data_IF_428067512010
#
_entry.id   IF_428067512010
#
_cell.length_a   1.000
_cell.length_b   1.000
_cell.length_c   1.000
_cell.angle_alpha   90.00
_cell.angle_beta   90.00
_cell.angle_gamma   90.00
#
_symmetry.space_group_name_H-M   'P 1'
#
loop_
_entity.id
_entity.type
_entity.pdbx_description
1 polymer ?
#
# COMPACT_ATOMS: atom_id res chain seq x y z
N UNK A 1 19.05 4.14 8.20
CA UNK A 1 18.92 4.84 6.97
C UNK A 1 17.93 5.25 6.40
N UNK A 2 17.33 4.15 5.75
CA UNK A 2 16.17 4.93 4.92
C UNK A 2 15.12 5.76 5.92
N UNK A 3 14.72 5.28 7.29
CA UNK A 3 13.46 6.32 8.22
C UNK A 3 14.70 7.84 7.76
N UNK A 4 15.60 8.09 7.99
CA UNK A 4 16.16 9.28 7.96
C UNK A 4 16.15 10.67 6.74
N UNK A 5 16.25 9.37 5.89
CA UNK A 5 16.31 9.73 3.97
C UNK A 5 14.85 10.09 3.92
N UNK A 6 13.72 9.18 4.20
CA UNK A 6 12.41 9.65 3.86
C UNK A 6 11.89 10.55 5.11
N UNK A 7 12.40 11.06 5.93
CA UNK A 7 11.84 11.94 6.69
C UNK A 7 12.35 13.57 6.33
N UNK A 8 13.78 13.03 5.77
CA UNK A 8 14.26 14.66 5.45
C UNK A 8 13.77 15.15 4.13
N UNK A 9 13.03 13.84 2.84
CA UNK A 9 12.40 14.03 2.02
C UNK A 9 11.25 14.37 2.50
N UNK A 10 10.34 14.48 3.50
CA UNK A 10 9.20 14.70 4.21
C UNK A 10 9.46 16.09 4.75
N UNK A 11 10.38 16.48 5.42
CA UNK A 11 10.66 17.99 5.60
C UNK A 11 10.75 18.78 4.43
N UNK A 12 11.56 18.28 3.29
CA UNK A 12 11.39 18.76 2.35
C UNK A 12 10.07 19.24 1.11
N UNK A 13 9.54 18.04 0.87
CA UNK A 13 7.96 18.24 0.38
C UNK A 13 6.99 19.60 1.38
N UNK A 14 7.13 19.54 2.67
CA UNK A 14 6.37 20.35 3.51
C UNK A 14 7.02 21.77 3.01
N UNK A 15 8.55 22.06 3.03
CA UNK A 15 8.37 23.05 3.35
C UNK A 15 8.28 23.82 0.94
N UNK A 16 8.82 22.87 0.78
CA UNK A 16 8.64 22.91 -1.27
C UNK A 16 7.70 22.07 -1.87
N UNK A 17 6.72 22.16 -1.12
CA UNK A 17 5.64 20.79 -2.08
C UNK A 17 5.03 21.95 -2.80
N UNK A 18 4.51 22.84 -2.35
CA UNK A 18 4.12 24.55 -3.38
C UNK A 18 4.81 24.82 -4.70
N UNK A 19 6.20 24.62 -4.72
CA UNK A 19 6.73 25.44 -5.72
C UNK A 19 6.48 24.42 -7.10
N UNK A 20 6.62 24.95 -8.06
CA UNK A 20 5.96 24.53 -9.80
C UNK A 20 7.55 23.73 -10.52
N UNK A 21 8.29 23.32 -9.80
CA UNK A 21 9.45 22.34 -9.78
C UNK A 21 8.61 20.71 -9.18
N UNK A 22 8.51 21.47 -8.21
CA UNK A 22 8.43 20.17 -7.26
C UNK A 22 6.90 19.51 -8.44
N UNK A 23 5.71 20.37 -8.14
CA UNK A 23 4.54 19.42 -8.89
C UNK A 23 4.64 19.19 -10.12
N UNK A 24 5.96 19.23 -10.98
CA UNK A 24 6.42 19.12 -12.40
C UNK A 24 6.97 17.55 -12.36
N UNK A 25 7.88 17.13 -11.39
CA UNK A 25 8.48 16.68 -10.92
C UNK A 25 7.19 15.07 -10.34
N UNK A 26 6.40 15.73 -9.39
CA UNK A 26 5.52 14.58 -9.13
C UNK A 26 4.45 13.99 -10.39
N UNK A 27 4.38 15.12 -11.29
CA UNK A 27 3.34 15.13 -12.40
C UNK A 27 3.78 13.60 -13.63
N UNK A 28 5.42 14.09 -13.99
CA UNK A 28 6.42 12.38 -14.40
C UNK A 28 6.38 11.10 -13.57
N UNK A 29 6.54 11.42 -12.30
CA UNK A 29 6.81 10.33 -11.85
C UNK A 29 5.29 9.23 -11.37
N UNK A 30 4.09 10.34 -10.94
CA UNK A 30 3.36 9.38 -10.84
C UNK A 30 2.65 8.25 -11.46
N UNK A 31 2.62 8.56 -13.30
CA UNK A 31 2.11 7.73 -13.97
C UNK A 31 3.25 6.05 -13.65
N UNK A 32 4.29 6.65 -14.10
CA UNK A 32 5.70 5.45 -13.39
C UNK A 32 5.57 5.05 -12.63
N UNK A 33 5.14 5.59 -11.27
CA UNK A 33 4.87 4.32 -9.83
C UNK A 33 3.54 3.36 -10.05
N UNK A 34 2.12 3.60 -10.77
CA UNK A 34 1.44 2.73 -11.29
C UNK A 34 1.89 2.21 -12.32
N UNK A 35 2.86 2.43 -13.33
CA UNK A 35 3.46 1.36 -13.63
C UNK A 35 4.66 -0.03 -13.38
N UNK A 36 5.08 0.43 -12.40
CA UNK A 36 6.06 -0.15 -11.48
C UNK A 36 5.28 -1.08 -10.42
N UNK A 37 3.75 -0.63 -10.11
CA UNK A 37 3.12 -1.23 -9.11
C UNK A 37 2.30 -2.58 -10.04
N UNK A 38 1.95 -2.05 -11.18
CA UNK A 38 1.84 -2.88 -12.31
C UNK A 38 2.54 -4.15 -12.78
N UNK A 39 3.74 -3.67 -12.99
CA UNK A 39 5.16 -4.74 -13.14
C UNK A 39 5.15 -5.58 -12.33
N UNK A 40 4.88 -5.58 -11.14
CA UNK A 40 5.45 -5.62 -9.76
C UNK A 40 4.25 -6.90 -9.48
N UNK A 41 3.12 -6.64 -9.86
CA UNK A 41 2.13 -6.81 -9.78
C UNK A 41 2.32 -8.75 -10.33
N UNK A 42 2.19 -8.37 -11.76
CA UNK A 42 2.71 -9.15 -12.81
C UNK A 42 4.00 -10.43 -12.57
N UNK A 43 5.30 -9.55 -11.71
CA UNK A 43 6.24 -10.67 -11.75
C UNK A 43 5.39 -11.26 -10.29
N UNK A 44 4.64 -11.13 -9.59
CA UNK A 44 3.94 -11.35 -7.96
C UNK A 44 3.31 -12.78 -8.85
N UNK A 45 2.32 -12.22 -9.58
CA UNK A 45 1.32 -13.60 -10.20
C UNK A 45 2.22 -14.52 -10.91
N UNK A 46 3.29 -14.33 -11.76
CA UNK A 46 4.33 -15.60 -12.30
C UNK A 46 4.79 -16.30 -11.38
N UNK A 47 5.27 -15.85 -9.91
CA UNK A 47 6.21 -16.65 -8.81
C UNK A 47 5.09 -17.21 -8.21
N UNK A 48 3.72 -16.69 -8.01
CA UNK A 48 3.08 -17.58 -7.22
C UNK A 48 1.74 -17.88 -7.17
N UNK A 49 1.22 -17.59 -8.61
CA UNK A 49 -0.11 -17.88 -8.76
C UNK A 49 -0.26 -18.87 -9.95
N UNK A 50 -0.89 -20.69 -9.87
CA UNK A 50 -0.48 -21.04 -10.97
C UNK A 50 -1.84 -22.32 -10.91
N UNK A 51 -3.07 -22.05 -9.93
CA UNK A 51 -4.00 -22.56 -10.28
C UNK A 51 -5.21 -21.64 -10.64
N UNK A 52 -6.17 -22.42 -11.42
CA UNK A 52 -6.96 -21.28 -11.93
C UNK A 52 -8.21 -20.53 -10.78
N UNK A 53 -8.13 -21.31 -9.64
CA UNK A 53 -9.07 -20.72 -8.39
C UNK A 53 -8.35 -19.45 -8.55
N UNK A 54 -6.74 -19.64 -8.06
CA UNK A 54 -6.34 -18.23 -7.49
C UNK A 54 -6.64 -17.15 -8.80
N UNK A 55 -6.41 -17.40 -9.81
CA UNK A 55 -7.12 -16.04 -10.63
C UNK A 55 -8.47 -16.25 -10.49
N UNK A 56 -9.28 -16.95 -10.33
CA UNK A 56 -10.93 -16.43 -9.76
C UNK A 56 -10.74 -15.79 -8.52
N UNK A 57 -10.15 -15.75 -7.77
CA UNK A 57 -10.07 -15.44 -6.01
C UNK A 57 -9.15 -13.82 -6.85
N UNK A 58 -8.68 -13.58 -7.17
CA UNK A 58 -7.66 -12.73 -7.23
C UNK A 58 -8.47 -11.57 -8.06
N UNK A 59 -9.36 -12.50 -9.08
CA UNK A 59 -10.25 -11.41 -10.18
C UNK A 59 -11.51 -10.51 -9.46
N UNK A 60 -11.86 -12.07 -8.09
CA UNK A 60 -13.29 -11.65 -7.55
C UNK A 60 -12.88 -10.27 -6.47
N UNK A 61 -11.37 -10.44 -5.73
CA UNK A 61 -10.52 -9.25 -5.41
C UNK A 61 -10.64 -8.25 -5.45
N UNK A 62 -10.22 -8.22 -7.28
CA UNK A 62 -9.97 -7.10 -7.81
C UNK A 62 -11.52 -6.37 -7.74
N UNK A 63 -12.27 -7.21 -8.49
CA UNK A 63 -13.67 -6.45 -8.79
C UNK A 63 -14.33 -5.99 -7.38
N UNK A 64 -14.21 -6.79 -6.01
CA UNK A 64 -14.69 -6.04 -5.18
C UNK A 64 -13.98 -4.97 -4.61
N UNK A 65 -12.80 -4.90 -5.10
CA UNK A 65 -11.94 -3.40 -4.45
C UNK A 65 -12.23 -2.37 -5.93
N UNK A 66 -12.48 -2.75 -7.12
CA UNK A 66 -13.01 -1.52 -7.79
C UNK A 66 -14.30 -1.24 -7.52
N UNK A 67 -15.25 -2.19 -6.89
CA UNK A 67 -16.58 -1.92 -6.94
C UNK A 67 -16.78 -1.25 -5.57
N UNK A 68 -16.05 -1.64 -4.27
CA UNK A 68 -16.57 -1.83 -3.01
C UNK A 68 -15.73 -0.33 -2.34
N UNK A 69 -14.71 -0.28 -3.11
CA UNK A 69 -13.87 0.76 -2.47
C UNK A 69 -13.14 0.54 -0.91
N UNK A 70 -13.66 -0.86 -0.92
CA UNK A 70 -13.63 -0.76 1.04
C UNK A 70 -12.80 -1.74 1.37
N UNK A 71 -12.28 -1.63 2.44
CA UNK A 71 -11.45 -2.84 3.20
C UNK A 71 -11.14 -4.11 3.15
N UNK A 72 -10.01 -4.06 2.25
CA UNK A 72 -8.98 -5.18 2.03
C UNK A 72 -9.15 -5.90 3.20
N UNK A 73 -8.83 -6.18 4.40
CA UNK A 73 -8.58 -7.17 5.28
C UNK A 73 -9.85 -8.17 5.17
N UNK A 74 -11.05 -8.01 5.02
CA UNK A 74 -12.10 -8.39 4.91
C UNK A 74 -11.87 -9.71 3.63
N UNK A 75 -11.78 -9.21 2.28
CA UNK A 75 -11.52 -9.72 1.10
C UNK A 75 -10.42 -10.86 1.40
N UNK A 76 -8.87 -10.39 2.15
CA UNK A 76 -8.00 -11.23 2.52
C UNK A 76 -8.44 -12.23 3.07
N UNK A 77 -9.05 -12.16 4.47
CA UNK A 77 -9.62 -13.38 4.99
C UNK A 77 -11.07 -14.27 4.41
N UNK A 78 -11.70 -13.49 3.37
CA UNK A 78 -12.82 -14.69 2.63
C UNK A 78 -12.19 -15.29 1.65
N UNK A 79 -11.44 -14.46 1.18
CA UNK A 79 -10.24 -15.55 -0.09
C UNK A 79 -9.29 -16.85 0.27
N UNK A 80 -8.83 -16.11 1.44
CA UNK A 80 -8.19 -17.24 3.02
C UNK A 80 -8.92 -18.01 2.98
N UNK A 81 -10.16 -17.97 3.50
CA UNK A 81 -11.06 -18.76 3.56
C UNK A 81 -11.35 -19.90 2.72
N UNK A 82 -11.69 -19.29 1.17
CA UNK A 82 -12.45 -20.21 0.34
C UNK A 82 -11.13 -21.08 0.08
N UNK A 83 -9.66 -20.61 0.14
CA UNK A 83 -8.51 -21.10 -0.74
C UNK A 83 -8.48 -22.30 0.56
N UNK A 84 -8.59 -22.19 1.91
CA UNK A 84 -8.33 -23.45 2.98
C UNK A 84 -9.70 -24.30 2.48
N UNK A 85 -11.11 -24.00 2.25
CA UNK A 85 -12.02 -25.17 2.50
C UNK A 85 -11.78 -25.78 0.89
N UNK A 86 -11.17 -25.09 -0.17
CA UNK A 86 -10.95 -25.26 -1.66
C UNK A 86 -9.56 -26.45 -1.74
N UNK A 87 -8.55 -26.19 -1.26
CA UNK A 87 -7.48 -26.68 -1.28
C UNK A 87 -6.80 -27.51 0.16
N UNK A 88 -7.82 -27.25 1.24
CA UNK A 88 -7.60 -28.02 2.53
C UNK A 88 -8.08 -29.27 2.89
N UNK A 89 -7.64 -30.61 3.10
CA UNK A 89 -8.22 -31.73 3.64
C UNK A 89 -9.92 -31.45 4.51
N UNK A 90 -10.42 -30.69 4.90
CA UNK A 90 -11.65 -30.57 5.49
C UNK A 90 -12.59 -30.88 5.33
N UNK A 91 -12.78 -30.95 3.78
CA UNK A 91 -14.01 -32.01 3.46
C UNK A 91 -13.65 -33.47 3.08
N UNK A 92 -12.21 -33.82 3.00
CA UNK A 92 -11.93 -35.04 2.33
C UNK A 92 -11.42 -35.97 3.86
N UNK A 93 -11.42 -35.15 4.79
CA UNK A 93 -10.78 -36.27 5.96
C UNK A 93 -12.52 -35.80 7.25
N UNK A 94 -13.33 -37.27 6.92
CA UNK A 94 -14.35 -37.07 7.95
C UNK A 94 -13.59 -37.99 8.93
N UNK A 95 -13.83 -37.98 10.37
CA UNK A 95 -13.32 -38.40 11.26
C UNK A 95 -12.36 -38.15 12.27
N UNK A 96 -12.09 -36.46 12.91
CA UNK A 96 -11.90 -37.02 14.32
C UNK A 96 -12.05 -35.52 14.77
N UNK A 97 -12.34 -34.48 16.01
CA UNK A 97 -12.22 -33.54 16.56
C UNK A 97 -11.27 -33.74 17.64
N UNK A 98 -10.69 -33.48 18.83
CA UNK A 98 -11.34 -31.95 18.78
C UNK A 98 -10.64 -30.54 19.06
N UNK A 99 -11.09 -29.50 19.05
CA UNK A 99 -10.15 -28.17 19.77
C UNK A 99 -9.55 -27.36 18.51
N UNK A 100 -10.23 -26.62 17.84
CA UNK A 100 -9.96 -25.40 17.33
C UNK A 100 -10.40 -24.44 18.33
N UNK A 101 -9.55 -23.77 19.18
CA UNK A 101 -9.48 -22.55 20.04
C UNK A 101 -9.46 -21.55 18.33
N UNK A 102 -11.02 -21.36 17.88
CA UNK A 102 -10.94 -20.09 17.26
C UNK A 102 -10.50 -18.76 18.17
N UNK A 103 -9.28 -18.20 18.12
CA UNK A 103 -9.18 -17.05 18.50
C UNK A 103 -9.84 -15.50 17.79
N UNK A 104 -11.07 -15.84 18.32
CA UNK A 104 -11.71 -14.46 17.97
C UNK A 104 -11.24 -13.17 18.62
N UNK A 105 -10.55 -13.10 17.53
CA UNK A 105 -9.58 -11.17 17.58
C UNK A 105 -11.23 -10.37 17.41
N UNK A 106 -11.13 -9.80 18.93
CA UNK A 106 -12.12 -9.02 18.76
C UNK A 106 -12.58 -7.78 17.75
N UNK A 107 -13.60 -7.68 17.80
CA UNK A 107 -14.48 -6.26 17.20
C UNK A 107 -13.66 -5.26 16.92
N UNK A 108 -13.41 -4.62 15.83
CA UNK A 108 -12.74 -3.24 15.85
C UNK A 108 -13.50 -2.71 16.47
N UNK A 109 -12.89 -1.61 17.26
CA UNK A 109 -13.37 -0.36 18.29
C UNK A 109 -13.73 0.78 17.27
N UNK A 110 -14.91 1.05 17.44
CA UNK A 110 -15.00 2.22 16.03
C UNK A 110 -14.91 3.23 17.03
N UNK A 111 -13.36 3.93 17.14
CA UNK A 111 -12.79 5.25 17.33
C UNK A 111 -13.92 6.58 16.96
N UNK A 112 -14.95 6.36 17.91
CA UNK A 112 -15.96 7.59 17.79
C UNK A 112 -15.45 8.75 17.36
N UNK A 113 -15.31 9.58 16.54
CA UNK A 113 -15.39 10.71 15.75
C UNK A 113 -14.95 11.83 17.16
N UNK A 114 -13.30 11.94 17.45
CA UNK A 114 -13.39 13.33 18.58
C UNK A 114 -12.61 14.19 17.80
N UNK A 115 -13.20 15.10 17.25
CA UNK A 115 -12.40 16.25 16.42
C UNK A 115 -11.12 16.89 18.04
N UNK A 116 -10.10 17.12 16.59
CA UNK A 116 -9.01 16.59 16.92
C UNK A 116 -8.02 18.15 17.69
N UNK A 117 -8.13 18.46 18.37
CA UNK A 117 -7.78 19.80 19.64
C UNK A 117 -6.91 19.17 20.77
N UNK A 118 -5.49 18.40 19.54
CA UNK A 118 -3.93 18.35 20.68
C UNK A 118 -3.40 17.48 19.51
N UNK A 119 -2.00 17.59 19.71
CA UNK A 119 -1.03 17.08 18.86
C UNK A 119 -1.29 15.24 19.28
N UNK A 120 -1.19 14.97 20.70
CA UNK A 120 -1.26 14.06 21.24
C UNK A 120 -2.11 12.62 21.04
N UNK A 121 -3.37 13.41 20.22
CA UNK A 121 -4.89 12.66 19.74
C UNK A 121 -4.51 12.45 18.26
N UNK A 122 -3.57 13.45 17.62
CA UNK A 122 -3.57 12.33 16.27
C UNK A 122 -2.05 11.84 16.55
N UNK A 123 -0.98 11.70 17.21
CA UNK A 123 -0.25 10.61 16.95
C UNK A 123 -0.92 9.53 17.87
N UNK A 124 -1.46 9.47 18.82
CA UNK A 124 -2.72 8.03 18.75
C UNK A 124 -3.21 7.82 17.84
N UNK A 125 -3.94 8.55 17.00
CA UNK A 125 -4.75 8.35 16.17
C UNK A 125 -3.69 7.31 15.25
N UNK A 126 -2.70 8.62 14.62
CA UNK A 126 -1.91 7.41 13.60
C UNK A 126 -1.05 6.37 14.22
N UNK A 127 -0.66 6.54 15.31
CA UNK A 127 -0.19 4.87 15.84
C UNK A 127 -1.70 3.52 15.97
N UNK A 128 -2.33 4.33 16.50
CA UNK A 128 -3.38 2.84 15.94
C UNK A 128 -3.89 3.02 14.62
N UNK A 129 -4.02 3.77 13.73
CA UNK A 129 -4.41 3.58 11.66
C UNK A 129 -2.98 2.46 11.74
N UNK A 130 -1.79 3.20 11.70
CA UNK A 130 -0.81 2.45 11.38
C UNK A 130 -0.84 1.14 11.76
N UNK A 131 -0.94 0.50 13.55
CA UNK A 131 -0.86 -0.95 13.76
C UNK A 131 -2.17 -1.65 13.22
N UNK A 132 -3.17 -1.26 13.17
CA UNK A 132 -3.86 -1.37 12.55
C UNK A 132 -3.44 -2.15 10.95
N UNK A 133 -2.90 -0.86 10.03
CA UNK A 133 -2.69 -1.31 9.31
C UNK A 133 -1.74 -2.80 8.87
N UNK A 134 -0.49 -2.40 9.86
CA UNK A 134 0.28 -3.52 9.76
C UNK A 134 0.05 -4.48 10.54
N UNK A 135 -0.72 -4.84 11.32
CA UNK A 135 -1.77 -6.31 11.60
C UNK A 135 -2.33 -7.02 10.32
N UNK A 136 -2.96 -5.84 9.73
CA UNK A 136 -4.19 -6.66 8.63
C UNK A 136 -3.10 -6.94 7.69
N UNK A 137 -2.38 -6.11 7.16
CA UNK A 137 -1.40 -6.67 5.99
C UNK A 137 -0.74 -7.45 5.66
N UNK A 138 -0.98 -8.78 5.11
CA UNK A 138 -0.10 -9.88 4.66
C UNK A 138 0.59 -9.87 3.23
N UNK A 139 1.43 -9.72 3.22
CA UNK A 139 1.89 -10.00 1.73
C UNK A 139 3.53 -9.09 1.34
N UNK A 140 4.06 -8.76 0.19
CA UNK A 140 4.86 -7.84 -0.47
C UNK A 140 4.49 -6.39 0.06
N UNK A 141 5.54 -5.59 0.17
CA UNK A 141 5.24 -4.24 1.36
C UNK A 141 4.13 -3.41 0.13
N UNK A 142 4.11 -3.54 -1.28
CA UNK A 142 3.00 -3.44 -2.75
C UNK A 142 1.71 -3.29 -1.77
N UNK A 143 1.11 -4.79 -0.98
CA UNK A 143 -0.21 -4.60 -0.86
C UNK A 143 -0.97 -3.94 0.12
N UNK A 144 -0.35 -2.82 1.46
CA UNK A 144 -0.07 -1.68 2.11
C UNK A 144 -0.94 -0.72 1.14
N UNK A 145 -0.51 -0.88 0.17
CA UNK A 145 -0.85 0.67 -0.77
C UNK A 145 -2.61 0.54 -0.69
N UNK A 146 -3.17 -0.02 -1.42
CA UNK A 146 -4.51 -0.31 -1.16
C UNK A 146 -5.29 -0.05 0.06
N UNK A 147 -4.64 0.02 1.10
CA UNK A 147 -5.31 -0.21 2.11
C UNK A 147 -4.73 1.31 2.68
N UNK A 148 -3.41 2.02 2.64
CA UNK A 148 -3.55 3.37 3.34
C UNK A 148 -3.95 4.55 2.25
N UNK A 149 -4.25 4.16 0.97
CA UNK A 149 -4.94 4.60 0.27
C UNK A 149 -6.87 4.90 0.92
N UNK A 150 -6.95 3.55 0.90
CA UNK A 150 -8.89 3.58 1.76
C UNK A 150 -8.64 4.98 3.29
N UNK A 151 -7.91 4.01 4.18
CA UNK A 151 -7.39 4.99 5.23
C UNK A 151 -7.14 5.64 5.52
N UNK A 152 -6.23 6.81 4.95
CA UNK A 152 -5.47 7.99 4.91
C UNK A 152 -6.16 8.86 4.23
N UNK A 153 -7.04 8.83 2.42
CA UNK A 153 -7.53 9.45 1.85
C UNK A 153 -9.20 9.31 2.07
N UNK A 154 -9.58 8.05 2.02
CA UNK A 154 -10.57 8.11 1.99
C UNK A 154 -11.86 8.35 3.40
N UNK A 155 -11.31 7.40 4.34
CA UNK A 155 -11.99 7.30 5.65
C UNK A 155 -11.54 8.74 6.45
N UNK A 156 -9.86 8.62 6.66
CA UNK A 156 -9.35 9.84 7.60
C UNK A 156 -9.76 11.60 7.19
N UNK A 157 -9.35 11.41 5.89
CA UNK A 157 -9.08 12.48 4.86
C UNK A 157 -8.00 13.36 5.22
N UNK A 158 -7.10 12.92 5.85
CA UNK A 158 -5.78 13.41 6.24
C UNK A 158 -4.62 13.59 5.10
N UNK A 159 -5.03 13.23 3.84
CA UNK A 159 -4.01 13.15 2.65
C UNK A 159 -5.20 12.95 1.51
N UNK A 160 -4.54 13.55 0.50
CA UNK A 160 -5.29 14.01 -0.82
C UNK A 160 -4.77 13.03 -1.85
N UNK A 161 -5.71 12.58 -2.78
CA UNK A 161 -5.11 11.41 -3.48
C UNK A 161 -3.95 11.27 -4.10
N UNK A 162 -3.18 13.14 -4.62
CA UNK A 162 -1.62 12.75 -5.31
C UNK A 162 -0.78 12.82 -3.81
N UNK A 163 -1.16 13.48 -2.84
CA UNK A 163 0.02 13.46 -1.74
C UNK A 163 0.22 12.29 -1.11
N UNK A 164 -0.96 10.91 -1.19
CA UNK A 164 -0.65 9.40 -1.84
C UNK A 164 0.00 8.85 -2.89
N UNK A 165 -0.18 9.31 -3.80
CA UNK A 165 0.62 9.10 -4.86
C UNK A 165 2.28 9.35 -5.00
N UNK A 166 2.57 10.97 -4.00
CA UNK A 166 3.78 11.37 -3.97
C UNK A 166 3.97 10.38 -2.53
N UNK A 167 3.23 9.93 -1.57
CA UNK A 167 3.94 9.26 -0.43
C UNK A 167 4.26 7.76 -0.82
N UNK A 168 4.09 7.09 -1.89
CA UNK A 168 4.30 5.68 -2.72
C UNK A 168 5.17 5.87 -3.05
N UNK A 169 5.64 7.19 -4.06
CA UNK A 169 6.51 7.21 -5.03
C UNK A 169 7.62 7.55 -4.39
N UNK A 170 7.91 8.35 -3.54
CA UNK A 170 8.91 8.29 -2.06
C UNK A 170 9.30 6.93 -1.56
N UNK A 171 8.25 5.90 -1.12
CA UNK A 171 8.79 5.39 -0.46
C UNK A 171 9.19 3.97 -1.80
N UNK A 172 9.17 3.54 -2.74
CA UNK A 172 9.20 3.17 -4.05
C UNK A 172 11.30 3.53 -4.15
N UNK A 173 10.99 4.56 -4.17
CA UNK A 173 12.47 5.59 -4.62
C UNK A 173 13.49 5.05 -3.34
N UNK A 174 13.36 5.43 -2.14
CA UNK A 174 13.84 4.95 -1.06
C UNK A 174 14.18 3.69 -0.78
N UNK A 175 15.76 3.23 -0.64
CA UNK A 175 16.55 1.86 -0.57
C UNK A 175 16.06 1.40 0.57
N UNK A 176 15.00 0.45 0.63
CA UNK A 176 14.09 -0.37 1.55
C UNK A 176 13.06 -1.06 1.23
N UNK A 177 11.99 -1.43 2.13
CA UNK A 177 10.96 -2.15 1.52
C UNK A 177 9.76 -0.87 1.45
N UNK A 178 8.80 -0.92 0.76
CA UNK A 178 8.19 -0.06 0.06
C UNK A 178 6.94 0.30 1.53
N UNK A 179 6.82 -0.44 2.58
CA UNK A 179 6.36 -0.05 3.78
C UNK A 179 6.58 1.25 4.35
N UNK A 180 7.57 1.76 4.32
CA UNK A 180 8.38 2.81 4.77
C UNK A 180 7.59 4.00 3.87
N UNK A 181 6.75 3.82 3.27
CA UNK A 181 5.55 5.16 2.50
C UNK A 181 5.00 5.57 3.86
N UNK A 182 4.57 4.73 5.11
CA UNK A 182 4.19 5.07 5.79
C UNK A 182 4.35 6.19 6.99
N UNK A 183 6.11 5.91 6.80
CA UNK A 183 6.90 6.71 7.68
C UNK A 183 6.53 8.55 7.24
N UNK A 184 6.69 8.50 5.76
CA UNK A 184 6.93 9.75 4.59
C UNK A 184 5.36 9.71 4.77
N UNK A 185 4.32 9.20 4.75
CA UNK A 185 2.45 9.52 5.32
C UNK A 185 2.69 10.59 6.78
N UNK A 186 3.08 9.66 7.98
CA UNK A 186 3.58 10.27 9.17
C UNK A 186 3.85 11.19 9.61
N UNK A 187 4.69 11.68 8.66
CA UNK A 187 5.85 12.89 8.41
C UNK A 187 4.31 14.06 7.81
N UNK A 188 3.71 14.08 7.15
CA UNK A 188 3.17 15.02 6.28
C UNK A 188 1.65 15.27 6.75
N UNK A 189 1.63 14.43 7.51
CA UNK A 189 -0.17 14.66 8.60
C UNK A 189 0.36 15.09 9.55
N UNK A 190 1.25 14.52 10.34
CA UNK A 190 2.00 15.37 11.53
C UNK A 190 2.30 17.01 11.54
N UNK A 191 2.99 17.00 10.23
CA UNK A 191 3.44 18.11 9.98
C UNK A 191 2.52 19.47 9.84
N UNK A 192 1.68 18.74 9.28
CA UNK A 192 0.21 19.45 8.15
C UNK A 192 -0.71 20.27 9.83
N UNK A 193 -0.99 19.37 10.34
CA UNK A 193 -1.93 19.26 11.63
C UNK A 193 -0.91 20.35 13.09
N UNK A 194 0.04 19.51 13.37
CA UNK A 194 0.84 20.06 14.13
C UNK A 194 1.53 21.74 14.23
N UNK A 195 1.84 21.87 12.50
CA UNK A 195 2.08 23.30 12.14
C UNK A 195 3.99 22.85 12.54
N UNK A 196 4.52 22.26 12.99
CA UNK A 196 5.69 22.05 13.49
C UNK A 196 6.93 21.12 12.76
N UNK A 197 7.89 20.94 11.94
CA UNK A 197 8.90 20.32 11.47
C UNK A 197 9.07 18.93 13.12
N UNK A 198 8.84 19.56 14.00
CA UNK A 198 9.27 18.55 15.05
C UNK A 198 7.76 17.29 15.22
N UNK A 199 6.76 18.27 14.88
CA UNK A 199 5.47 17.03 15.24
C UNK A 199 5.86 16.00 13.89
N UNK A 200 5.94 16.67 12.77
CA UNK A 200 6.74 15.94 11.27
C UNK A 200 7.65 14.77 11.76
N UNK A 201 8.47 14.97 12.51
CA UNK A 201 9.72 13.69 13.05
C UNK A 201 8.54 13.00 13.93
N UNK A 202 7.92 13.10 14.95
CA UNK A 202 7.19 12.58 15.71
C UNK A 202 6.28 11.75 14.94
N UNK A 203 5.20 12.19 14.18
CA UNK A 203 4.61 11.28 13.17
C UNK A 203 5.12 10.28 12.34
N UNK A 204 6.28 10.25 12.04
CA UNK A 204 7.14 9.86 11.18
C UNK A 204 7.38 8.61 11.97
N UNK A 205 7.75 8.75 13.40
CA UNK A 205 8.59 7.77 14.09
C UNK A 205 7.40 6.74 14.42
N UNK A 206 6.02 7.25 15.15
CA UNK A 206 4.73 6.60 15.70
C UNK A 206 4.45 5.69 14.27
N UNK A 207 4.34 6.58 12.89
CA UNK A 207 3.91 5.54 11.93
C UNK A 207 5.08 4.84 11.69
N UNK A 208 6.06 4.46 11.87
CA UNK A 208 7.25 3.25 11.37
C UNK A 208 6.74 2.38 11.98
N UNK A 209 6.86 2.80 13.64
CA UNK A 209 6.58 2.07 15.21
C UNK A 209 5.24 1.43 14.84
N UNK A 210 4.46 2.15 14.39
CA UNK A 210 3.05 1.26 13.87
C UNK A 210 3.20 0.71 12.90
N UNK A 211 3.75 0.88 11.80
CA UNK A 211 3.14 0.11 10.81
C UNK A 211 4.25 -1.43 11.26
N UNK A 212 5.24 -1.13 11.38
CA UNK A 212 6.35 -2.12 11.73
C UNK A 212 6.07 -3.56 12.83
N UNK A 213 5.65 -2.73 14.10
CA UNK A 213 5.22 -3.51 15.00
C UNK A 213 4.76 -4.48 14.74
N UNK A 214 3.36 -4.43 14.76
CA UNK A 214 2.62 -5.62 14.74
C UNK A 214 3.06 -6.73 13.61
N UNK A 215 3.52 -6.31 12.65
CA UNK A 215 4.13 -7.02 11.48
C UNK A 215 5.58 -8.04 11.88
N UNK A 216 6.06 -6.79 12.65
CA UNK A 216 7.38 -7.60 13.80
C UNK A 216 7.26 -8.87 14.83
N UNK A 217 5.61 -8.67 15.46
CA UNK A 217 5.64 -9.29 16.51
C UNK A 217 4.64 -10.27 15.89
N UNK A 218 3.98 -10.68 14.57
CA UNK A 218 3.38 -11.39 13.98
C UNK A 218 3.96 -12.42 13.46
N UNK A 219 5.09 -11.68 12.52
CA UNK A 219 6.59 -12.95 12.55
C UNK A 219 6.77 -13.40 13.36
N UNK A 220 7.17 -12.65 14.74
CA UNK A 220 7.90 -13.42 15.53
C UNK A 220 7.11 -14.78 16.46
N UNK A 221 5.79 -14.48 16.36
CA UNK A 221 4.84 -15.52 17.05
C UNK A 221 4.19 -16.58 16.07
N UNK A 222 3.86 -15.78 14.86
CA UNK A 222 3.27 -17.00 13.56
C UNK A 222 4.26 -17.97 12.84
N UNK A 223 5.51 -17.03 12.85
CA UNK A 223 6.16 -18.20 12.19
C UNK A 223 6.74 -19.39 12.39
N UNK A 224 7.29 -19.69 13.64
CA UNK A 224 7.61 -20.79 14.34
C UNK A 224 6.20 -21.67 13.83
N UNK A 225 5.18 -20.98 14.33
CA UNK A 225 3.92 -22.03 14.18
C UNK A 225 3.88 -22.52 12.87
N UNK A 226 3.81 -21.48 11.98
CA UNK A 226 3.82 -22.19 10.54
C UNK A 226 4.85 -22.82 9.66
N UNK A 227 6.02 -22.25 10.19
CA UNK A 227 7.35 -23.83 9.84
C UNK A 227 6.84 -24.76 10.77
N UNK A 228 6.50 -24.88 11.83
CA UNK A 228 6.04 -26.00 12.44
C UNK A 228 4.82 -26.97 11.60
N UNK A 229 4.04 -26.30 10.99
CA UNK A 229 2.50 -26.87 10.28
C UNK A 229 2.82 -26.69 9.16
N UNK A 230 3.85 -26.27 8.33
CA UNK A 230 3.95 -25.80 7.08
C UNK A 230 3.32 -26.93 6.19
N UNK A 231 3.43 -28.23 6.27
CA UNK A 231 2.85 -29.96 6.04
C UNK A 231 1.79 -29.72 5.78
N UNK A 232 0.69 -28.76 6.29
CA UNK A 232 -1.08 -29.05 6.50
C UNK A 232 -1.40 -28.81 5.06
N UNK A 233 -1.99 -29.11 4.64
CA UNK A 233 -2.24 -28.69 3.38
C UNK A 233 -3.85 -27.64 3.43
N UNK A 234 -4.29 -27.17 4.78
CA UNK A 234 -5.48 -26.32 5.45
C UNK A 234 -4.85 -25.12 5.26
N UNK A 235 -3.42 -24.73 5.36
CA UNK A 235 -2.75 -23.66 5.89
C UNK A 235 -1.91 -23.30 4.77
N UNK A 236 -1.67 -24.06 4.09
CA UNK A 236 -1.44 -23.70 2.50
C UNK A 236 -2.34 -23.10 2.07
N UNK A 237 -3.38 -23.83 1.52
CA UNK A 237 -4.94 -23.61 1.24
C UNK A 237 -5.31 -21.93 1.49
N UNK A 238 -5.28 -21.86 2.65
CA UNK A 238 -5.35 -20.23 3.62
C UNK A 238 -4.74 -19.52 2.58
N UNK A 239 -2.54 -19.50 2.50
CA UNK A 239 -1.94 -18.80 2.54
C UNK A 239 -2.17 -18.34 1.10
N UNK A 240 -2.57 -19.54 0.43
CA UNK A 240 -2.48 -19.17 -1.06
C UNK A 240 -3.73 -18.74 -1.72
N UNK A 241 -4.98 -18.71 -0.89
CA UNK A 241 -6.04 -17.99 -1.14
C UNK A 241 -5.72 -16.08 -0.63
N UNK A 242 -5.11 -15.86 0.58
CA UNK A 242 -4.66 -14.40 0.62
C UNK A 242 -3.59 -14.01 0.26
N UNK A 243 -2.88 -14.85 -0.85
CA UNK A 243 -1.84 -15.05 -1.86
C UNK A 243 -2.82 -14.34 -3.03
N UNK A 244 -3.83 -14.42 -3.55
CA UNK A 244 -4.22 -14.29 -4.62
C UNK A 244 -5.05 -12.54 -4.59
N UNK A 245 -5.72 -13.29 -3.29
CA UNK A 245 -6.69 -11.70 -3.04
C UNK A 245 -5.95 -10.34 -2.68
N UNK A 246 -4.52 -10.57 -2.50
CA UNK A 246 -3.61 -9.40 -2.05
C UNK A 246 -3.08 -9.18 -3.80
N UNK A 247 -2.74 -10.08 -4.76
CA UNK A 247 -2.92 -9.47 -6.19
C UNK A 247 -3.85 -8.97 -6.87
N UNK A 248 -4.93 -9.31 -6.46
CA UNK A 248 -6.58 -8.86 -7.02
C UNK A 248 -7.00 -7.35 -6.72
N UNK A 249 -6.27 -7.08 -5.24
CA UNK A 249 -6.53 -6.01 -4.23
C UNK A 249 -5.49 -4.83 -5.05
N UNK A 250 -4.62 -5.60 -5.12
CA UNK A 250 -3.13 -4.21 -5.71
C UNK A 250 -3.79 -3.58 -7.53
N UNK A 251 -4.02 -4.57 -7.72
CA UNK A 251 -4.45 -4.18 -9.07
C UNK A 251 -6.16 -3.42 -8.77
N UNK A 252 -6.44 -3.58 -8.14
CA UNK A 252 -7.93 -2.78 -8.25
C UNK A 252 -7.54 -1.56 -7.66
N UNK A 253 -6.51 -1.50 -7.39
CA UNK A 253 -6.27 -0.08 -6.70
C UNK A 253 -5.22 0.87 -7.30
N UNK A 254 -4.83 -0.32 -8.51
CA UNK A 254 -4.05 0.48 -9.46
C UNK A 254 -4.83 0.90 -10.69
N UNK A 255 -6.18 0.64 -11.09
CA UNK A 255 -7.09 1.13 -11.67
C UNK A 255 -7.47 2.07 -11.08
N UNK A 256 -7.78 2.30 -9.40
CA UNK A 256 -8.58 3.23 -8.85
C UNK A 256 -7.24 5.02 -9.04
N UNK A 257 -5.47 4.54 -8.54
CA UNK A 257 -4.44 5.23 -8.51
C UNK A 257 -4.41 5.71 -10.10
N UNK A 258 -4.90 4.89 -11.20
CA UNK A 258 -4.59 5.37 -12.39
C UNK A 258 -5.07 6.01 -12.63
N UNK A 259 -6.64 6.24 -12.48
CA UNK A 259 -7.35 7.14 -13.04
C UNK A 259 -6.76 8.70 -12.51
N UNK A 260 -6.49 8.86 -11.42
CA UNK A 260 -5.96 9.79 -11.16
C UNK A 260 -4.78 10.49 -11.32
N UNK A 261 -3.81 9.27 -11.56
CA UNK A 261 -2.13 9.72 -12.20
C UNK A 261 -2.31 10.00 -13.44
N UNK A 262 -3.11 9.88 -14.36
CA UNK A 262 -3.13 9.61 -15.88
C UNK A 262 -4.37 10.80 -15.94
N UNK A 263 -3.92 11.74 -16.36
CA UNK A 263 -4.92 12.98 -16.53
C UNK A 263 -4.94 13.35 -17.78
N UNK A 264 -3.55 13.00 -18.95
CA UNK A 264 -3.40 13.55 -19.98
C UNK A 264 -2.53 12.46 -21.10
N UNK A 265 -2.84 12.82 -21.98
CA UNK A 265 -1.80 11.77 -23.37
C UNK A 265 -0.55 11.88 -23.07
N UNK A 266 0.15 12.77 -22.58
CA UNK A 266 1.44 12.39 -22.24
C UNK A 266 1.66 11.68 -20.84
N UNK A 267 0.89 11.77 -19.99
CA UNK A 267 0.92 11.42 -18.50
C UNK A 267 0.39 9.67 -19.38
N UNK A 268 -0.24 9.49 -19.85
CA UNK A 268 -0.72 8.49 -20.76
C UNK A 268 0.88 7.43 -21.18
N UNK A 269 1.00 7.98 -22.15
CA UNK A 269 2.79 7.60 -22.88
C UNK A 269 3.40 7.58 -22.14
N UNK A 270 3.56 8.18 -21.08
CA UNK A 270 4.53 7.84 -19.50
C UNK A 270 4.30 6.94 -18.74
N UNK A 271 3.36 6.23 -18.64
CA UNK A 271 2.82 5.07 -18.03
C UNK A 271 2.69 4.06 -18.91
N UNK A 272 2.79 4.05 -20.22
CA UNK A 272 2.74 3.07 -21.18
C UNK A 272 4.17 2.78 -21.58
N UNK A 273 4.82 4.08 -21.57
CA UNK A 273 6.31 3.96 -22.16
C UNK A 273 7.36 3.37 -20.70
N UNK A 274 6.91 3.38 -19.19
CA UNK A 274 6.96 3.09 -18.74
C UNK A 274 6.96 1.76 -18.02
N UNK A 275 5.41 1.29 -18.26
CA UNK A 275 5.62 -0.04 -18.57
C UNK A 275 6.36 -0.86 -19.52
N UNK A 276 6.55 -0.62 -21.04
CA UNK A 276 7.34 -1.29 -22.03
C UNK A 276 8.73 -0.97 -21.14
N UNK A 277 9.56 -0.40 -20.60
CA UNK A 277 10.75 -0.30 -20.56
C UNK A 277 10.77 -1.23 -19.38
N UNK A 278 10.28 -1.75 -18.50
CA UNK A 278 10.14 -1.83 -17.45
C UNK A 278 10.00 -4.24 -17.92
N UNK A 279 9.30 -3.82 -18.83
CA UNK A 279 8.79 -5.29 -19.60
C UNK A 279 9.84 -5.83 -20.04
N UNK A 280 10.57 -4.63 -20.90
CA UNK A 280 11.68 -5.20 -22.10
C UNK A 280 12.98 -5.17 -21.60
N UNK A 281 13.35 -4.18 -20.51
CA UNK A 281 14.39 -3.95 -19.70
C UNK A 281 14.73 -3.63 -18.33
N UNK A 282 15.33 -4.74 -17.92
CA UNK A 282 16.22 -4.70 -16.26
C UNK A 282 15.70 -3.70 -15.96
N UNK A 283 15.72 -2.49 -15.98
CA UNK A 283 16.04 -1.16 -15.47
C UNK A 283 15.58 -1.10 -14.16
N UNK A 284 16.71 -0.43 -13.00
CA UNK A 284 16.48 -0.50 -11.82
C UNK A 284 15.29 0.97 -11.38
N UNK A 285 14.17 0.35 -10.54
CA UNK A 285 12.75 1.25 -10.42
C UNK A 285 13.51 2.69 -10.39
N UNK A 286 14.65 2.84 -8.84
CA UNK A 286 14.88 4.34 -9.11
C UNK A 286 15.40 5.27 -10.26
N UNK A 287 15.85 4.33 -11.04
CA UNK A 287 16.19 5.15 -12.13
C UNK A 287 15.33 5.62 -13.50
N UNK A 288 14.49 4.58 -13.27
CA UNK A 288 13.34 4.80 -14.17
C UNK A 288 12.16 5.76 -13.36
N UNK A 289 11.77 6.10 -12.09
CA UNK A 289 11.59 7.59 -11.74
C UNK A 289 12.05 8.51 -11.91
N UNK A 290 13.50 8.46 -11.81
CA UNK A 290 14.54 9.92 -11.87
C UNK A 290 14.29 10.50 -13.61
N UNK A 291 14.24 9.29 -14.63
CA UNK A 291 13.91 9.54 -15.56
C UNK A 291 12.43 10.30 -16.29
N UNK A 292 11.79 9.55 -15.55
CA UNK A 292 10.19 10.46 -16.05
C UNK A 292 9.92 11.58 -14.74
N UNK A 293 10.42 11.46 -13.71
CA UNK A 293 10.81 12.92 -13.03
C UNK A 293 11.52 13.87 -14.00
N UNK A 294 12.47 13.86 -14.76
CA UNK A 294 13.25 14.41 -15.61
C UNK A 294 12.16 15.25 -16.61
N UNK A 295 11.80 14.16 -17.41
CA UNK A 295 10.42 14.56 -18.19
C UNK A 295 9.35 14.94 -17.32
N UNK A 296 9.01 15.03 -16.01
CA UNK A 296 7.95 15.71 -15.69
C UNK A 296 8.56 17.68 -15.84
N UNK A 297 9.94 17.56 -15.22
CA UNK A 297 10.38 18.90 -15.34
C UNK A 297 10.65 19.66 -16.33
N UNK A 298 10.74 19.02 -17.26
CA UNK A 298 10.86 19.66 -18.95
C UNK A 298 9.14 19.86 -19.63
N UNK A 299 8.49 18.71 -19.40
CA UNK A 299 7.09 18.68 -20.30
C UNK A 299 6.23 19.76 -18.73
N UNK A 300 5.93 19.65 -18.09
CA UNK A 300 5.50 20.64 -17.07
C UNK A 300 5.18 21.98 -17.36
N UNK A 301 6.58 22.52 -17.36
CA UNK A 301 6.64 23.75 -18.00
C UNK A 301 5.72 24.72 -19.65
N UNK A 302 6.01 23.38 -19.91
CA UNK A 302 5.08 23.80 -21.45
C UNK A 302 3.97 23.14 -21.73
N UNK A 303 3.38 22.36 -21.30
CA UNK A 303 1.94 21.77 -20.85
C UNK A 303 0.56 22.87 -20.01
N UNK A 304 1.15 22.84 -19.18
CA UNK A 304 0.54 23.95 -18.11
C UNK A 304 -0.97 23.46 -17.77
N UNK A 305 -0.73 21.61 -17.28
CA UNK A 305 -2.11 20.99 -17.16
C UNK A 305 -2.46 21.09 -15.68
N UNK A 306 -3.89 21.89 -16.26
CA UNK A 306 -4.66 22.61 -14.90
C UNK A 306 -5.29 21.58 -14.11
N UNK A 307 -5.52 20.57 -14.25
CA UNK A 307 -5.59 18.80 -13.56
C UNK A 307 -4.89 18.88 -12.40
N UNK A 308 -3.40 19.20 -12.82
CA UNK A 308 -2.17 19.32 -11.59
C UNK A 308 -2.75 20.27 -10.41
N UNK A 309 -3.09 21.30 -10.69
CA UNK A 309 -3.48 22.74 -9.62
C UNK A 309 -5.47 22.32 -8.90
N UNK A 310 -6.12 21.64 -9.08
CA UNK A 310 -6.91 21.11 -8.35
C UNK A 310 -6.96 19.80 -7.23
N UNK A 311 -6.59 20.76 -5.70
CA UNK A 311 -6.46 20.75 -4.40
C UNK A 311 -7.31 19.01 -4.17
#
# INVERSE_FOLDING_TARGET
>A
PNFIIVCALGALYVYYGGLSPVKAIFYGVSPAVIALILHSCYRLTKLGMKDWIEWALAAAAFVITVAVQAEVALVFIGCGIVGLLYYGSLFRARASGPTTRVFLFGVPLAVAGATPSSVATLLGQLLAFFLKAGSLTFGSGLVIVPFLEKGLVQQMRWLNERDFLVAVAIGMISPGPVVITATFVGYLVAARLGGSLLDGFWGSLVSTIGIFLPSFLLILIVAPILVRYRANPNIQGFIKGAYAAAIGTILGACVLLGKIAIGDWLTALVAAGSLIVLFRWKVSNPLLVAATAIIGLIAFPLLKPEWVFVK
#
